data_IF_029326298306
#
_entry.id   IF_029326298306
#
_cell.length_a   1.000
_cell.length_b   1.000
_cell.length_c   1.000
_cell.angle_alpha   90.00
_cell.angle_beta   90.00
_cell.angle_gamma   90.00
#
_symmetry.space_group_name_H-M   'P 1'
#
loop_
_entity.id
_entity.type
_entity.pdbx_description
1 polymer ?
#
# COMPACT_ATOMS: atom_id res chain seq x y z
N UNK A 1 28.97 -3.30 2.11
CA UNK A 1 27.66 -3.06 1.74
C UNK A 1 26.26 -4.07 2.57
N UNK A 2 26.88 -3.04 3.80
CA UNK A 2 25.84 -2.88 5.01
C UNK A 2 24.73 -1.52 4.67
N UNK A 3 25.68 -0.63 3.77
CA UNK A 3 24.62 0.83 3.98
C UNK A 3 23.88 0.63 2.16
N UNK A 4 24.05 -0.42 1.83
CA UNK A 4 22.87 -0.62 0.56
C UNK A 4 21.74 -1.24 0.73
N UNK A 5 22.18 -2.00 1.35
CA UNK A 5 20.55 -2.91 2.23
C UNK A 5 20.09 -2.13 2.37
N UNK A 6 20.75 -1.39 3.93
CA UNK A 6 19.83 -0.03 4.93
C UNK A 6 18.76 0.92 3.81
N UNK A 7 19.63 1.61 3.05
CA UNK A 7 19.26 2.27 1.26
C UNK A 7 18.10 1.72 1.31
N UNK A 8 18.10 0.20 1.02
CA UNK A 8 16.94 -0.44 0.74
C UNK A 8 16.00 -0.87 0.87
N UNK A 9 15.65 -1.18 2.12
CA UNK A 9 15.08 -1.15 3.51
C UNK A 9 14.19 -0.06 3.52
N UNK A 10 14.56 1.25 3.48
CA UNK A 10 14.17 2.60 3.94
C UNK A 10 13.44 3.38 2.82
N UNK A 11 13.38 2.82 1.15
CA UNK A 11 13.14 3.55 0.25
C UNK A 11 11.72 2.01 0.60
N UNK A 12 11.82 0.70 0.73
CA UNK A 12 10.84 0.28 0.56
C UNK A 12 9.78 0.19 1.63
N UNK A 13 10.01 0.73 3.04
CA UNK A 13 9.12 1.26 4.04
C UNK A 13 8.78 2.73 3.01
N UNK A 14 9.43 3.34 2.99
CA UNK A 14 8.74 4.77 2.47
C UNK A 14 7.63 4.52 1.67
N UNK A 15 8.07 3.40 0.38
CA UNK A 15 6.99 2.74 -0.13
C UNK A 15 5.32 2.35 0.25
N UNK A 16 5.94 1.52 1.33
CA UNK A 16 4.54 1.05 1.82
C UNK A 16 3.97 2.32 3.25
N UNK A 17 4.45 3.37 2.92
CA UNK A 17 3.62 4.58 3.64
C UNK A 17 2.88 5.07 3.11
N UNK A 18 2.99 5.16 1.41
CA UNK A 18 3.04 6.14 0.64
C UNK A 18 1.56 5.17 -0.05
N UNK A 19 2.00 3.95 -0.14
CA UNK A 19 0.30 3.00 -0.58
C UNK A 19 -0.51 2.98 0.74
N UNK A 20 0.04 2.97 1.64
CA UNK A 20 -1.37 3.41 3.08
C UNK A 20 -2.07 4.14 2.92
N UNK A 21 -0.90 5.16 2.45
CA UNK A 21 -1.68 6.74 2.26
C UNK A 21 -2.90 7.11 0.84
N UNK A 22 -2.46 6.40 0.18
CA UNK A 22 -3.47 5.87 -1.23
C UNK A 22 -4.75 5.13 -0.95
N UNK A 23 -4.30 4.13 0.43
CA UNK A 23 -5.49 3.09 0.65
C UNK A 23 -6.12 4.11 1.68
N UNK A 24 -6.06 4.88 2.29
CA UNK A 24 -6.96 6.09 3.38
C UNK A 24 -7.41 7.08 2.49
N UNK A 25 -6.79 7.58 0.88
CA UNK A 25 -7.34 8.42 0.54
C UNK A 25 -8.25 8.03 -0.38
N UNK A 26 -8.25 6.78 -0.97
CA UNK A 26 -9.14 5.74 -1.35
C UNK A 26 -10.67 5.61 -0.65
N UNK A 27 -10.61 5.45 0.45
CA UNK A 27 -11.68 4.90 1.64
C UNK A 27 -12.38 5.93 1.44
N UNK A 28 -11.45 7.08 1.53
CA UNK A 28 -11.95 8.56 2.27
C UNK A 28 -13.31 9.32 1.02
N UNK A 29 -12.81 8.53 -0.18
CA UNK A 29 -13.22 9.16 -1.76
C UNK A 29 -14.88 8.00 -1.56
N UNK A 30 -14.16 7.15 -1.33
CA UNK A 30 -15.61 6.06 -1.27
C UNK A 30 -16.46 6.71 -0.24
N UNK A 31 -16.00 6.97 1.17
CA UNK A 31 -17.48 6.61 1.67
C UNK A 31 -18.10 8.29 1.29
N UNK A 32 -17.16 9.07 0.97
CA UNK A 32 -17.89 10.46 0.73
C UNK A 32 -18.89 10.36 -0.69
N UNK A 33 -18.70 9.52 -1.28
CA UNK A 33 -19.27 9.12 -2.74
C UNK A 33 -20.45 8.42 -1.88
N UNK A 34 -20.32 7.24 -1.17
CA UNK A 34 -21.52 6.93 -0.43
C UNK A 34 -22.68 8.10 0.12
N UNK A 35 -22.18 9.14 1.10
CA UNK A 35 -22.56 9.72 1.60
C UNK A 35 -23.59 10.74 0.75
N UNK A 36 -23.07 10.88 -0.64
CA UNK A 36 -23.78 11.89 -1.29
C UNK A 36 -25.18 11.53 -2.29
N UNK A 37 -25.25 10.05 -1.81
CA UNK A 37 -26.64 9.64 -2.39
C UNK A 37 -26.29 8.69 -4.11
N UNK A 38 -27.71 7.49 -3.99
CA UNK A 38 -28.01 6.76 -4.70
C UNK A 38 -28.13 7.43 -6.13
N UNK A 39 -28.23 8.67 -7.03
CA UNK A 39 -28.76 8.80 -7.76
C UNK A 39 -27.60 9.66 -8.44
N UNK A 40 -26.10 9.50 -8.84
CA UNK A 40 -25.01 9.38 -9.17
C UNK A 40 -24.08 7.77 -9.16
N UNK A 41 -24.07 7.37 -10.44
CA UNK A 41 -22.92 6.20 -10.56
C UNK A 41 -21.76 6.84 -10.94
N UNK A 42 -20.33 6.71 -10.18
CA UNK A 42 -20.07 5.77 -11.00
C UNK A 42 -19.27 5.09 -9.16
N UNK A 43 -19.63 4.41 -8.43
CA UNK A 43 -19.01 3.56 -6.96
C UNK A 43 -17.98 2.65 -7.81
N UNK A 44 -18.21 1.83 -9.37
CA UNK A 44 -17.25 0.61 -8.97
C UNK A 44 -15.74 1.75 -9.51
N UNK A 45 -15.77 2.88 -10.27
CA UNK A 45 -14.24 3.10 -10.41
C UNK A 45 -13.92 3.45 -9.22
N UNK A 46 -14.40 3.93 -7.96
CA UNK A 46 -13.65 4.60 -6.27
C UNK A 46 -13.69 2.80 -5.61
N UNK A 47 -14.30 2.26 -6.21
CA UNK A 47 -14.03 0.83 -6.21
C UNK A 47 -13.14 -0.19 -6.51
N UNK A 48 -12.51 0.35 -7.57
CA UNK A 48 -11.47 -0.09 -8.30
C UNK A 48 -10.24 0.55 -8.34
N UNK A 49 -10.25 1.62 -7.94
CA UNK A 49 -9.31 2.93 -7.06
C UNK A 49 -8.86 2.17 -5.58
N UNK A 50 -9.68 2.05 -5.04
CA UNK A 50 -9.67 1.85 -3.63
C UNK A 50 -8.80 0.04 -3.36
N UNK A 51 -9.09 -1.03 -4.52
CA UNK A 51 -8.44 -1.91 -4.68
C UNK A 51 -7.41 -2.32 -5.05
N UNK A 52 -6.91 -1.35 -6.38
CA UNK A 52 -5.90 -0.84 -6.61
C UNK A 52 -4.89 -0.98 -5.65
N UNK A 53 -5.20 0.50 -4.74
CA UNK A 53 -4.30 0.89 -3.44
C UNK A 53 -3.99 -0.42 -2.45
N UNK A 54 -5.14 -1.11 -2.13
CA UNK A 54 -4.86 -2.06 -1.25
C UNK A 54 -3.88 -3.12 -1.62
N UNK A 55 -4.01 -3.69 -3.48
CA UNK A 55 -2.57 -4.77 -3.78
C UNK A 55 -1.76 -3.87 -3.82
N UNK A 56 -1.51 -3.21 -4.46
CA UNK A 56 0.00 -2.07 -4.30
C UNK A 56 0.63 -2.08 -3.00
N UNK A 57 -0.37 -1.78 -2.00
CA UNK A 57 -0.03 -2.04 -0.41
C UNK A 57 0.47 -3.41 0.31
N UNK A 58 -0.44 -4.79 -0.33
CA UNK A 58 0.22 -5.70 -0.24
C UNK A 58 1.17 -5.66 -0.92
N UNK A 59 1.85 -5.52 -1.87
CA UNK A 59 2.82 -5.33 -2.78
C UNK A 59 3.80 -4.92 -2.22
N UNK A 60 3.84 -3.79 -1.81
CA UNK A 60 4.79 -3.23 -0.97
C UNK A 60 5.00 -3.49 0.19
N UNK A 61 4.43 -4.30 1.14
CA UNK A 61 4.38 -4.80 2.30
C UNK A 61 5.57 -5.79 2.13
N UNK A 62 4.91 -7.07 1.21
CA UNK A 62 5.99 -8.32 0.51
C UNK A 62 7.30 -7.62 0.36
N UNK A 63 7.41 -7.05 -0.55
CA UNK A 63 8.84 -6.19 -0.86
C UNK A 63 9.66 -6.43 0.20
N UNK A 64 8.97 -5.34 1.68
CA UNK A 64 9.75 -4.84 2.53
C UNK A 64 10.05 -5.69 3.17
N UNK A 65 9.08 -7.14 3.77
CA UNK A 65 9.15 -8.43 4.46
C UNK A 65 10.15 -9.50 4.04
N UNK A 66 10.43 -9.24 2.40
CA UNK A 66 11.22 -10.39 1.86
C UNK A 66 12.84 -9.34 2.10
N UNK A 67 13.04 -8.29 2.32
CA UNK A 67 14.41 -7.59 2.38
C UNK A 67 14.83 -7.92 3.88
N UNK A 68 13.48 -7.56 4.89
CA UNK A 68 13.69 -8.11 5.88
C UNK A 68 14.11 -9.21 6.36
N UNK A 69 13.63 -10.12 5.54
CA UNK A 69 13.90 -11.86 5.86
C UNK A 69 15.32 -12.04 5.04
N UNK A 70 15.73 -11.62 4.18
CA UNK A 70 16.82 -11.87 4.28
C UNK A 70 18.28 -11.10 4.65
N UNK A 71 17.62 -10.59 5.85
CA UNK A 71 18.74 -9.60 6.78
C UNK A 71 18.95 -10.58 7.77
N UNK A 72 18.20 -11.16 8.12
CA UNK A 72 18.06 -11.98 9.47
C UNK A 72 17.61 -13.24 9.18
N UNK A 73 18.66 -14.04 8.44
CA UNK A 73 18.13 -15.54 8.14
C UNK A 73 17.97 -16.34 8.58
N UNK A 74 17.35 -17.42 9.25
CA UNK A 74 16.67 -18.38 10.10
C UNK A 74 18.53 -18.83 10.78
N UNK A 75 18.61 -18.90 12.12
CA UNK A 75 19.61 -19.41 12.28
C UNK A 75 19.59 -21.17 12.33
N UNK A 76 20.28 -21.58 11.90
CA UNK A 76 20.08 -23.26 11.33
C UNK A 76 20.51 -23.67 12.37
#
# INVERSE_FOLDING_TARGET
MKENTASAEASALERVVSAAHEVQAASLRLEAHCAQGLDEQPSTLELARFAAAMQELKDAREAFDALVAKKDPPSS
#
